data_IF_941364890587
#
_entry.id   IF_941364890587
#
_cell.length_a   1.000
_cell.length_b   1.000
_cell.length_c   1.000
_cell.angle_alpha   90.00
_cell.angle_beta   90.00
_cell.angle_gamma   90.00
#
_symmetry.space_group_name_H-M   'P 1'
#
loop_
_entity.id
_entity.type
_entity.pdbx_description
1 polymer ?
#
# COMPACT_ATOMS: atom_id res chain seq x y z
N UNK A 1 -1.49 12.10 -26.21
CA UNK A 1 -2.21 11.26 -25.43
C UNK A 1 -2.86 11.76 -24.27
N UNK A 2 -4.35 11.27 -24.41
CA UNK A 2 -5.08 12.28 -23.15
C UNK A 2 -4.71 10.97 -21.78
N UNK A 3 -4.47 11.82 -20.52
CA UNK A 3 -4.22 10.28 -19.78
C UNK A 3 -5.87 10.20 -19.99
N UNK A 4 -6.58 8.78 -19.24
CA UNK A 4 -7.20 8.49 -19.28
C UNK A 4 -7.61 8.48 -17.79
N UNK A 5 -8.57 9.67 -17.29
CA UNK A 5 -8.68 9.72 -16.01
C UNK A 5 -9.72 8.41 -15.44
N UNK A 6 -8.46 7.79 -14.36
CA UNK A 6 -9.30 6.48 -13.73
C UNK A 6 -10.82 7.32 -12.79
N UNK A 7 -11.68 6.71 -12.99
CA UNK A 7 -12.85 6.84 -12.55
C UNK A 7 -12.74 6.00 -11.37
N UNK A 8 -13.77 6.38 -10.19
CA UNK A 8 -13.17 5.52 -8.97
C UNK A 8 -14.25 4.21 -9.49
N UNK A 9 -14.50 2.90 -9.88
CA UNK A 9 -15.63 2.00 -10.47
C UNK A 9 -16.68 2.46 -9.51
N UNK A 10 -17.77 2.12 -10.35
CA UNK A 10 -19.28 2.05 -9.92
C UNK A 10 -19.04 0.52 -9.35
N UNK A 11 -19.78 0.49 -8.16
CA UNK A 11 -19.53 -0.35 -6.93
C UNK A 11 -18.24 -0.69 -6.30
N UNK A 12 -17.16 0.22 -6.23
CA UNK A 12 -16.57 0.19 -5.23
C UNK A 12 -16.74 -0.07 -3.62
N UNK A 13 -16.25 -0.97 -3.08
CA UNK A 13 -17.00 -1.14 -1.88
C UNK A 13 -16.44 -0.16 -1.01
N UNK A 14 -17.78 0.36 -0.40
CA UNK A 14 -17.71 1.89 0.37
C UNK A 14 -17.38 1.29 2.46
N UNK A 15 -16.74 0.02 2.14
CA UNK A 15 -16.95 -0.64 3.89
C UNK A 15 -15.43 -1.12 3.61
N UNK A 16 -14.53 -1.08 4.71
CA UNK A 16 -13.56 -1.08 5.53
C UNK A 16 -12.61 -1.82 4.26
N UNK A 17 -12.26 -1.65 3.36
CA UNK A 17 -11.31 -2.16 2.48
C UNK A 17 -10.36 -0.67 1.35
N UNK A 18 -9.24 -1.63 2.13
CA UNK A 18 -8.04 -0.77 1.38
C UNK A 18 -8.05 -1.38 -0.25
N UNK A 19 -8.11 -0.64 -1.20
CA UNK A 19 -8.23 -1.25 -2.50
C UNK A 19 -7.03 -0.40 -3.44
N UNK A 20 -6.42 -1.06 -4.08
CA UNK A 20 -5.69 -0.51 -5.49
C UNK A 20 -6.27 -0.88 -6.57
N UNK A 21 -6.72 0.10 -7.76
CA UNK A 21 -6.92 0.09 -8.98
C UNK A 21 -6.22 0.33 -9.36
N UNK A 22 -5.79 -0.72 -10.87
CA UNK A 22 -5.49 -0.12 -11.75
C UNK A 22 -6.22 0.09 -12.73
N UNK A 23 -6.34 1.50 -13.72
CA UNK A 23 -7.29 1.74 -14.58
C UNK A 23 -8.88 1.64 -14.15
N UNK A 24 -9.39 0.62 -14.53
CA UNK A 24 -10.85 0.74 -14.14
C UNK A 24 -10.68 -0.86 -13.10
N UNK A 25 -9.59 -1.41 -13.04
CA UNK A 25 -9.97 -2.86 -12.33
C UNK A 25 -9.75 -2.97 -10.57
N UNK A 26 -10.36 -3.91 -10.38
CA UNK A 26 -9.59 -3.64 -8.62
C UNK A 26 -8.69 -4.72 -9.15
N UNK A 27 -7.11 -4.58 -8.87
CA UNK A 27 -5.73 -5.12 -8.91
C UNK A 27 -5.32 -5.33 -7.18
N UNK A 28 -6.01 -4.80 -6.34
CA UNK A 28 -5.70 -5.58 -4.95
C UNK A 28 -7.02 -5.26 -4.04
N UNK A 29 -7.44 -6.44 -3.26
CA UNK A 29 -8.39 -5.43 -2.73
C UNK A 29 -8.84 -6.81 -1.35
N UNK A 30 -9.12 -6.97 -0.59
CA UNK A 30 -9.04 -7.42 0.76
C UNK A 30 -10.77 -8.34 0.21
N UNK A 31 -10.52 -9.29 -0.05
CA UNK A 31 -12.08 -10.26 -0.52
C UNK A 31 -12.65 -10.99 0.90
N UNK A 32 -13.63 -10.54 1.11
CA UNK A 32 -13.88 -11.13 2.65
C UNK A 32 -14.53 -12.59 2.45
N UNK A 33 -14.52 -13.18 0.98
CA UNK A 33 -15.25 -14.64 0.96
C UNK A 33 -14.16 -15.66 0.26
N UNK A 34 -12.99 -14.95 0.30
CA UNK A 34 -11.80 -15.79 -0.65
C UNK A 34 -10.79 -15.72 0.85
N UNK A 35 -10.05 -16.91 1.26
CA UNK A 35 -9.16 -17.12 2.36
C UNK A 35 -7.47 -16.97 1.31
N UNK A 36 -7.76 -16.53 0.34
CA UNK A 36 -6.44 -16.28 -0.68
C UNK A 36 -6.41 -14.44 -1.02
N UNK A 37 -6.78 -13.50 -0.34
CA UNK A 37 -6.49 -12.27 -0.36
C UNK A 37 -4.92 -12.10 0.17
N UNK A 38 -4.40 -11.01 -0.13
CA UNK A 38 -2.71 -11.05 0.29
C UNK A 38 -2.95 -10.61 1.99
N UNK A 39 -2.18 -10.98 2.86
CA UNK A 39 -2.56 -11.63 3.95
C UNK A 39 -2.76 -10.15 5.28
N UNK A 40 -2.27 -9.14 4.40
CA UNK A 40 -2.29 -7.80 5.96
C UNK A 40 -2.77 -6.38 5.21
N UNK A 41 -3.85 -5.89 4.77
CA UNK A 41 -3.94 -5.06 4.72
C UNK A 41 -5.23 -4.89 6.09
N UNK A 42 -4.61 -4.11 7.05
CA UNK A 42 -5.78 -3.92 8.34
C UNK A 42 -6.88 -3.50 7.83
N UNK A 43 -8.33 -3.76 8.17
CA UNK A 43 -9.35 -3.56 8.68
C UNK A 43 -10.04 -2.01 9.42
N UNK A 44 -8.80 -1.20 9.62
CA UNK A 44 -9.07 -0.13 9.98
C UNK A 44 -9.13 0.69 9.33
N UNK A 45 -10.80 1.64 9.00
CA UNK A 45 -10.76 2.78 8.43
C UNK A 45 -9.68 3.85 8.82
N UNK A 46 -9.10 3.71 10.49
CA UNK A 46 -8.06 4.98 10.66
C UNK A 46 -6.98 4.28 10.30
N UNK A 47 -6.69 3.89 9.34
CA UNK A 47 -5.13 3.21 8.84
C UNK A 47 -4.61 4.21 8.00
N UNK A 48 -5.62 5.35 7.51
CA UNK A 48 -5.18 6.01 6.17
C UNK A 48 -4.58 5.12 5.37
N UNK A 49 -4.51 3.64 5.09
CA UNK A 49 -3.79 3.17 4.33
C UNK A 49 -4.06 3.90 2.38
N UNK A 50 -2.92 4.26 1.72
CA UNK A 50 -3.17 4.89 0.35
C UNK A 50 -3.32 6.35 0.69
N UNK A 51 -2.72 6.65 1.91
CA UNK A 51 -2.23 8.13 2.30
C UNK A 51 -0.85 9.06 1.40
N UNK A 52 0.09 7.95 1.02
CA UNK A 52 0.90 8.25 0.72
C UNK A 52 1.73 6.69 -0.47
N UNK A 53 1.34 6.97 -1.54
CA UNK A 53 2.50 6.02 -2.07
C UNK A 53 3.77 6.17 -2.82
N UNK A 54 5.02 5.76 -3.40
CA UNK A 54 5.76 5.46 -4.53
C UNK A 54 5.77 4.32 -4.99
N UNK A 55 6.35 4.41 -6.10
CA UNK A 55 6.20 3.09 -7.46
C UNK A 55 7.38 3.48 -7.93
N UNK A 56 8.55 2.18 -8.04
CA UNK A 56 9.60 2.63 -8.88
C UNK A 56 9.57 1.15 -9.33
N UNK A 57 9.70 0.68 -10.81
CA UNK A 57 9.57 -0.09 -11.76
C UNK A 57 8.26 -0.84 -11.25
N UNK A 58 8.79 -2.28 -10.85
CA UNK A 58 7.33 -2.83 -10.42
C UNK A 58 7.14 -2.80 -9.01
N UNK A 59 7.75 -2.17 -7.96
CA UNK A 59 7.92 -1.65 -6.67
C UNK A 59 7.01 -0.94 -5.98
N UNK A 60 6.17 -1.10 -5.48
CA UNK A 60 5.12 -0.29 -4.98
C UNK A 60 5.68 -0.19 -3.33
N UNK A 61 5.07 0.89 -2.69
CA UNK A 61 5.00 0.74 -1.26
C UNK A 61 4.00 1.55 -1.25
N UNK A 62 2.95 1.34 -0.12
CA UNK A 62 1.87 1.96 0.45
C UNK A 62 2.05 2.80 2.01
N UNK A 63 1.83 4.33 2.38
CA UNK A 63 1.82 4.39 3.61
C UNK A 63 0.41 4.00 4.12
N UNK A 64 0.28 3.86 5.59
CA UNK A 64 -0.59 3.93 6.22
C UNK A 64 0.03 4.39 7.59
N UNK A 65 -0.08 5.79 7.62
CA UNK A 65 -0.02 6.67 9.14
C UNK A 65 -0.56 5.95 10.37
N UNK A 66 -2.26 6.35 10.10
CA UNK A 66 -2.67 5.69 11.25
C UNK A 66 -3.35 4.37 11.59
N UNK A 67 -2.30 3.78 11.37
CA UNK A 67 -2.13 2.47 11.78
C UNK A 67 -1.60 2.21 12.94
N UNK A 68 -1.99 0.84 13.70
CA UNK A 68 -1.79 0.55 15.31
C UNK A 68 -1.23 2.00 16.00
N UNK A 69 -2.47 2.76 16.48
CA UNK A 69 -2.49 4.03 17.45
C UNK A 69 -2.35 5.04 17.09
N UNK A 70 -2.02 5.05 15.07
CA UNK A 70 -0.86 6.00 14.86
C UNK A 70 0.07 6.05 15.08
N UNK A 71 0.43 4.57 15.64
CA UNK A 71 2.45 4.53 14.98
C UNK A 71 2.58 4.68 13.73
N UNK A 72 1.77 3.74 12.91
CA UNK A 72 1.85 3.94 11.41
C UNK A 72 2.85 2.61 10.69
N UNK A 73 2.19 2.84 9.41
CA UNK A 73 2.97 0.95 8.66
C UNK A 73 3.45 2.09 7.34
N UNK A 74 4.29 1.10 6.28
CA UNK A 74 4.40 1.18 5.18
C UNK A 74 3.99 -0.31 4.53
N UNK A 75 3.41 -0.55 3.37
CA UNK A 75 2.74 -2.19 2.94
C UNK A 75 3.82 -1.59 1.54
N UNK A 76 4.60 -2.83 1.23
CA UNK A 76 5.54 -3.10 -0.15
C UNK A 76 4.69 -4.30 -0.85
N UNK A 77 4.55 -3.89 -1.95
CA UNK A 77 4.01 -4.99 -3.14
C UNK A 77 4.86 -5.08 -4.40
N UNK A 78 4.39 -5.89 -5.08
CA UNK A 78 5.32 -6.09 -6.48
C UNK A 78 4.27 -6.34 -7.40
N UNK A 79 3.92 -5.18 -8.56
CA UNK A 79 3.23 -4.95 -9.58
C UNK A 79 3.96 -6.44 -10.78
N UNK A 80 2.75 -7.08 -11.06
CA UNK A 80 3.08 -8.73 -11.96
C UNK A 80 2.12 -8.37 -12.97
N UNK A 81 2.08 -7.80 -14.20
CA UNK A 81 1.00 -7.60 -15.45
C UNK A 81 0.96 -8.93 -16.30
N UNK A 82 2.02 -10.28 -15.94
CA UNK A 82 2.19 -11.11 -16.81
C UNK A 82 1.31 -12.26 -16.15
N UNK A 83 0.75 -11.97 -14.99
CA UNK A 83 0.00 -12.69 -14.21
C UNK A 83 -1.41 -12.98 -15.05
N UNK A 84 -1.54 -12.08 -15.56
CA UNK A 84 -3.09 -11.70 -16.37
C UNK A 84 -2.95 -13.37 -17.23
N UNK A 85 -4.17 -13.99 -16.61
CA UNK A 85 -4.55 -15.26 -17.11
C UNK A 85 -6.26 -15.03 -17.59
N UNK A 86 -6.11 -14.95 -18.74
CA UNK A 86 -7.71 -14.16 -19.65
C UNK A 86 -8.23 -13.44 -18.98
N UNK A 87 -9.58 -13.65 -18.73
CA UNK A 87 -10.95 -13.10 -18.45
C UNK A 87 -11.15 -12.74 -17.06
N UNK A 88 -10.00 -13.05 -16.19
CA UNK A 88 -10.04 -13.11 -14.63
C UNK A 88 -8.37 -12.24 -14.39
N UNK A 89 -8.74 -11.12 -14.14
CA UNK A 89 -7.08 -10.40 -13.77
C UNK A 89 -7.36 -10.57 -11.89
N UNK A 90 -6.79 -11.88 -10.96
CA UNK A 90 -7.08 -11.63 -10.08
C UNK A 90 -5.35 -11.60 -9.56
N UNK A 91 -4.82 -11.05 -8.75
CA UNK A 91 -3.59 -10.85 -8.41
C UNK A 91 -2.22 -10.26 -8.91
N UNK A 92 -2.71 -9.07 -9.75
CA UNK A 92 -1.40 -8.09 -10.26
C UNK A 92 -0.48 -7.80 -9.37
N UNK A 93 -0.72 -7.67 -7.97
CA UNK A 93 0.12 -7.21 -7.00
C UNK A 93 0.18 -8.64 -6.12
N UNK A 94 1.48 -8.63 -6.22
CA UNK A 94 2.04 -9.63 -5.13
C UNK A 94 2.79 -9.16 -3.57
N UNK A 95 1.61 -9.27 -2.53
CA UNK A 95 2.42 -8.44 -1.12
C UNK A 95 3.60 -8.88 -0.76
N UNK A 96 4.54 -8.67 -0.53
CA UNK A 96 6.24 -8.79 0.05
C UNK A 96 6.07 -8.39 1.34
N UNK A 97 5.27 -7.63 1.84
CA UNK A 97 5.68 -7.13 3.59
C UNK A 97 5.15 -6.19 4.38
N UNK A 98 4.64 -5.97 5.22
CA UNK A 98 4.55 -4.86 6.40
C UNK A 98 5.71 -4.28 6.69
N UNK A 99 6.01 -3.38 6.81
CA UNK A 99 7.34 -2.38 7.82
C UNK A 99 6.67 -1.24 8.55
N UNK A 100 6.88 -2.02 9.86
CA UNK A 100 6.79 -0.67 10.91
C UNK A 100 7.95 -0.33 11.84
N UNK A 101 8.23 0.97 12.79
CA UNK A 101 9.33 0.86 13.46
C UNK A 101 8.96 0.15 14.45
N UNK A 102 10.37 -0.88 14.79
CA UNK A 102 10.10 -1.54 16.10
C UNK A 102 10.09 -1.18 17.44
N UNK A 103 10.33 0.28 17.63
CA UNK A 103 10.59 1.25 18.74
C UNK A 103 9.46 2.00 18.05
N UNK A 104 8.28 1.98 17.72
CA UNK A 104 7.05 2.75 17.13
C UNK A 104 5.83 2.83 18.00
N UNK A 105 5.96 4.61 18.39
CA UNK A 105 4.67 4.50 19.76
C UNK A 105 3.73 5.13 19.19
N UNK A 106 2.41 5.23 19.75
CA UNK A 106 1.60 5.75 19.32
C UNK A 106 2.20 7.47 18.87
N UNK A 107 1.11 7.70 17.48
CA UNK A 107 1.29 9.21 17.02
C UNK A 107 2.36 9.43 16.24
N UNK A 108 3.96 8.35 16.20
CA UNK A 108 4.50 8.32 15.51
C UNK A 108 4.06 8.78 13.74
N UNK A 109 3.35 8.35 13.48
CA UNK A 109 2.83 8.80 11.75
C UNK A 109 3.79 7.37 11.01
N UNK A 110 4.43 7.01 10.79
CA UNK A 110 5.38 6.34 9.88
C UNK A 110 4.41 6.31 8.75
N UNK A 111 4.97 6.71 7.82
CA UNK A 111 4.62 5.82 6.59
C UNK A 111 3.59 7.20 5.68
N UNK A 112 3.63 8.54 6.80
CA UNK A 112 2.86 9.36 6.30
C UNK A 112 3.20 10.06 4.76
N UNK A 113 4.46 10.04 4.86
CA UNK A 113 5.36 10.03 3.32
C UNK A 113 6.02 9.17 2.95
N UNK A 114 6.36 8.87 1.73
CA UNK A 114 6.84 7.82 0.93
C UNK A 114 7.84 8.35 -0.07
N UNK A 115 8.83 7.58 -0.01
CA UNK A 115 9.66 7.96 -1.38
C UNK A 115 10.51 7.02 -2.11
N UNK A 116 10.76 6.72 -3.26
CA UNK A 116 11.16 5.49 -3.61
C UNK A 116 12.01 5.54 -5.02
N UNK A 117 13.54 5.68 -4.78
CA UNK A 117 14.16 5.38 -5.53
C UNK A 117 14.79 4.14 -5.88
N UNK A 118 15.34 3.42 -7.27
CA UNK A 118 15.71 2.08 -7.01
C UNK A 118 15.40 1.48 -6.23
N UNK A 119 16.19 0.89 -5.26
CA UNK A 119 15.87 0.22 -3.94
C UNK A 119 15.42 0.92 -2.91
N UNK A 120 15.88 2.16 -2.93
CA UNK A 120 15.61 3.03 -1.33
C UNK A 120 14.64 3.53 -1.53
N UNK A 121 14.03 3.47 -0.06
CA UNK A 121 12.59 3.61 0.22
C UNK A 121 13.06 4.86 1.57
N UNK A 122 12.83 5.80 1.01
CA UNK A 122 12.43 6.69 2.45
C UNK A 122 10.87 6.71 2.93
N UNK A 123 10.80 7.11 4.37
CA UNK A 123 9.75 7.14 4.71
C UNK A 123 9.86 8.27 5.76
N UNK A 124 8.62 9.21 5.63
CA UNK A 124 8.72 10.02 6.77
C UNK A 124 7.78 9.65 7.74
N UNK A 125 8.26 9.87 9.32
CA UNK A 125 7.28 9.75 10.44
C UNK A 125 7.32 11.11 10.94
N UNK A 126 6.34 12.20 10.93
CA UNK A 126 6.30 13.64 11.31
C UNK A 126 6.04 13.97 12.64
N UNK A 127 5.47 12.61 13.12
CA UNK A 127 5.17 12.04 15.08
C UNK A 127 6.06 11.89 15.82
N UNK A 128 5.88 11.28 16.73
CA UNK A 128 6.99 11.37 17.90
C UNK A 128 8.24 11.45 17.53
N UNK A 129 9.45 10.47 16.94
CA UNK A 129 10.14 11.45 16.67
C UNK A 129 10.92 12.47 15.85
N UNK A 130 9.82 13.22 15.20
CA UNK A 130 9.95 13.66 13.50
C UNK A 130 11.39 13.25 12.76
N UNK A 131 11.54 11.79 12.21
CA UNK A 131 12.27 11.25 11.47
C UNK A 131 12.10 10.99 10.10
N UNK A 132 13.07 11.10 9.37
CA UNK A 132 12.72 10.08 7.71
C UNK A 132 13.58 9.00 8.34
N UNK A 133 13.18 7.38 7.73
CA UNK A 133 13.87 6.40 8.05
C UNK A 133 14.31 6.16 6.59
N UNK A 134 15.20 5.41 6.15
CA UNK A 134 15.88 5.32 5.00
C UNK A 134 15.98 3.66 5.11
N UNK A 135 15.37 2.41 4.10
CA UNK A 135 15.48 1.61 3.99
C UNK A 135 15.94 0.74 2.49
N UNK A 136 17.21 0.76 2.30
CA UNK A 136 17.67 -0.17 1.32
C UNK A 136 17.79 -1.60 1.19
N UNK A 137 17.10 -2.14 0.21
CA UNK A 137 17.22 -3.65 -0.25
C UNK A 137 18.00 -4.44 -1.18
N UNK A 138 18.70 -5.32 -1.23
CA UNK A 138 19.36 -5.91 -2.08
C UNK A 138 18.81 -6.96 -2.26
N UNK A 139 17.57 -7.55 -2.92
CA UNK A 139 17.16 -9.00 -2.78
C UNK A 139 16.76 -9.37 -1.52
#
# INVERSE_FOLDING_TARGET
DNPTVSQKPSGAPTENRCIIYNENKIVAMENSSMNRGPPYIERNRDSYFGASVAIFENMIIVGAYGNDQRGGAIYKYYYNPSQSLGLIQFNLLEYSGKIKLSDGEPYDSFGYSVALANNTIAVGSPGGKRAVYIYSGTG
#
